data_IF_646248537038
#
_entry.id   IF_646248537038
#
_cell.length_a   1.000
_cell.length_b   1.000
_cell.length_c   1.000
_cell.angle_alpha   90.00
_cell.angle_beta   90.00
_cell.angle_gamma   90.00
#
_symmetry.space_group_name_H-M   'P 1'
#
loop_
_entity.id
_entity.type
_entity.pdbx_description
1 polymer ?
#
# COMPACT_ATOMS: atom_id res chain seq x y z
N UNK A 1 7.69 -13.86 -18.35
CA UNK A 1 7.20 -13.43 -17.41
C UNK A 1 6.87 -14.63 -16.23
N UNK A 2 7.62 -15.71 -15.90
CA UNK A 2 6.85 -16.86 -15.62
C UNK A 2 7.46 -16.89 -14.07
N UNK A 3 8.78 -16.86 -14.19
CA UNK A 3 9.45 -16.85 -12.63
C UNK A 3 8.67 -16.25 -11.57
N UNK A 4 8.85 -16.46 -10.61
CA UNK A 4 7.86 -15.90 -9.21
C UNK A 4 8.43 -14.39 -9.18
N UNK A 5 6.95 -13.35 -8.95
CA UNK A 5 7.34 -12.07 -8.36
C UNK A 5 8.30 -11.61 -8.15
N UNK A 6 9.42 -12.02 -6.78
CA UNK A 6 10.87 -11.35 -6.22
C UNK A 6 11.90 -11.44 -7.36
N UNK A 7 11.83 -12.33 -8.45
CA UNK A 7 12.89 -12.33 -9.30
C UNK A 7 13.06 -11.53 -10.22
N UNK A 8 12.00 -10.43 -10.56
CA UNK A 8 12.40 -9.48 -11.23
C UNK A 8 12.62 -7.64 -10.51
N UNK A 9 12.95 -6.88 -10.92
CA UNK A 9 13.04 -5.72 -10.69
C UNK A 9 11.75 -4.78 -11.20
N UNK A 10 11.22 -4.00 -10.13
CA UNK A 10 9.94 -3.36 -10.08
C UNK A 10 9.90 -1.97 -10.59
N UNK A 11 9.54 -0.99 -11.95
CA UNK A 11 8.97 0.06 -11.65
C UNK A 11 8.22 0.66 -10.18
N UNK A 12 9.00 1.31 -9.59
CA UNK A 12 8.18 1.52 -8.65
C UNK A 12 8.25 3.39 -8.67
N UNK A 13 7.25 4.40 -7.37
CA UNK A 13 7.03 5.28 -7.51
C UNK A 13 7.07 5.77 -5.94
N UNK A 14 7.37 6.49 -5.28
CA UNK A 14 7.30 6.85 -3.96
C UNK A 14 6.76 8.10 -3.94
N UNK A 15 5.56 8.12 -3.00
CA UNK A 15 4.68 9.48 -2.87
C UNK A 15 3.98 9.86 -3.65
N UNK A 16 3.63 8.72 -4.31
CA UNK A 16 3.01 8.85 -6.25
C UNK A 16 2.09 9.85 -6.24
N UNK A 17 1.33 10.18 -5.12
CA UNK A 17 0.33 11.44 -4.79
C UNK A 17 0.70 12.72 -5.30
N UNK A 18 2.24 13.20 -4.98
CA UNK A 18 2.73 14.32 -4.84
C UNK A 18 2.95 14.96 -6.25
N UNK A 19 2.61 15.64 -6.78
CA UNK A 19 3.23 16.52 -7.56
C UNK A 19 3.87 18.00 -7.66
N UNK A 20 5.24 17.63 -7.19
CA UNK A 20 6.18 18.55 -7.86
C UNK A 20 7.70 18.44 -6.30
N UNK A 21 7.79 19.99 -5.53
CA UNK A 21 8.56 19.21 -3.91
C UNK A 21 7.92 18.75 -2.91
N UNK A 22 8.22 17.70 -2.57
CA UNK A 22 7.47 16.73 -1.18
C UNK A 22 7.73 17.96 -0.49
N UNK A 23 7.89 19.05 0.32
CA UNK A 23 7.26 19.81 1.29
C UNK A 23 6.24 21.20 0.65
N UNK A 24 6.11 21.10 -0.35
CA UNK A 24 5.28 22.03 -1.56
C UNK A 24 4.11 21.69 -2.52
N UNK A 25 4.17 20.44 -2.65
CA UNK A 25 3.58 19.68 -4.08
C UNK A 25 2.21 19.44 -3.81
N UNK A 26 1.24 19.66 -4.31
CA UNK A 26 -0.24 19.00 -4.31
C UNK A 26 -0.36 17.47 -4.11
N UNK A 27 -1.07 16.89 -3.47
CA UNK A 27 -1.51 15.83 -3.65
C UNK A 27 -2.71 15.49 -4.95
N UNK A 28 -2.30 14.54 -5.81
CA UNK A 28 -3.38 14.88 -6.61
C UNK A 28 -3.23 13.52 -7.69
N UNK A 29 -4.39 13.30 -8.36
CA UNK A 29 -4.68 11.78 -8.67
C UNK A 29 -3.42 11.85 -10.27
N UNK A 30 -3.14 13.05 -10.83
CA UNK A 30 -2.27 13.16 -11.77
C UNK A 30 -0.98 12.46 -11.66
N UNK A 31 -0.31 12.39 -10.39
CA UNK A 31 0.66 11.92 -10.11
C UNK A 31 0.54 10.33 -10.57
N UNK A 32 -0.35 9.83 -9.84
CA UNK A 32 -0.69 8.51 -9.81
C UNK A 32 -0.80 7.78 -11.96
N UNK A 33 -1.58 8.77 -12.62
CA UNK A 33 -1.55 8.62 -14.15
C UNK A 33 -0.35 8.94 -14.71
N UNK A 34 0.26 9.62 -14.33
CA UNK A 34 1.63 10.64 -15.14
C UNK A 34 3.04 8.77 -14.67
N UNK A 35 2.94 8.29 -13.82
CA UNK A 35 3.65 7.12 -12.52
C UNK A 35 3.22 6.02 -13.67
N UNK A 36 2.05 5.70 -13.87
CA UNK A 36 1.15 4.19 -14.42
C UNK A 36 1.86 4.66 -16.25
N UNK A 37 1.82 5.76 -16.76
CA UNK A 37 2.08 5.99 -18.39
C UNK A 37 3.86 6.30 -18.34
N UNK A 38 4.54 6.31 -17.31
CA UNK A 38 6.34 6.23 -17.14
C UNK A 38 6.36 4.40 -17.26
N UNK A 39 5.09 3.28 -16.59
CA UNK A 39 5.16 2.39 -16.60
C UNK A 39 5.65 1.62 -15.38
N UNK A 40 5.14 2.51 -14.22
CA UNK A 40 5.62 2.16 -13.07
C UNK A 40 4.67 0.72 -12.25
N UNK A 41 4.71 0.32 -12.20
CA UNK A 41 3.98 -0.60 -11.37
C UNK A 41 4.21 -0.88 -9.64
N UNK A 42 4.39 -0.22 -9.34
CA UNK A 42 4.65 0.10 -7.95
C UNK A 42 4.29 1.11 -7.38
N UNK A 43 3.08 1.46 -6.99
CA UNK A 43 2.55 3.10 -6.25
C UNK A 43 2.26 3.05 -5.22
N UNK A 44 2.24 3.83 -4.61
CA UNK A 44 2.73 4.65 -2.97
C UNK A 44 1.20 5.28 -2.61
N UNK A 45 0.47 4.77 -1.35
CA UNK A 45 -0.69 5.70 -1.17
C UNK A 45 -0.32 5.90 0.50
N UNK A 46 -0.26 7.25 1.27
CA UNK A 46 -0.33 7.35 2.48
C UNK A 46 -1.39 8.04 2.88
N UNK A 47 -2.09 6.71 3.24
CA UNK A 47 -4.22 7.07 3.89
C UNK A 47 -3.84 7.97 5.36
N UNK A 48 -5.04 8.71 5.41
CA UNK A 48 -5.45 9.29 6.62
C UNK A 48 -6.54 9.22 6.61
N UNK A 49 -7.39 9.22 7.95
CA UNK A 49 -8.98 9.65 8.39
C UNK A 49 -9.26 10.74 7.49
N UNK A 50 -10.41 11.05 6.72
CA UNK A 50 -10.84 12.14 5.92
C UNK A 50 -11.79 12.61 7.13
N UNK A 51 -12.41 14.11 6.79
CA UNK A 51 -13.73 14.56 7.71
C UNK A 51 -14.70 14.00 7.54
N UNK A 52 -15.02 13.44 6.25
CA UNK A 52 -16.28 13.10 5.94
C UNK A 52 -16.49 11.40 6.08
N UNK A 53 -15.45 11.09 6.87
CA UNK A 53 -15.43 9.50 7.13
C UNK A 53 -15.04 8.41 5.88
N UNK A 54 -14.95 9.01 5.00
CA UNK A 54 -13.95 8.33 4.17
C UNK A 54 -12.19 8.69 3.65
N UNK A 55 -11.57 7.38 3.78
CA UNK A 55 -9.94 7.76 3.95
C UNK A 55 -9.09 8.67 2.75
N UNK A 56 -8.67 9.66 3.11
CA UNK A 56 -7.74 10.54 1.94
C UNK A 56 -6.63 10.55 2.14
N UNK A 57 -5.82 10.50 0.82
CA UNK A 57 -4.56 10.45 0.51
C UNK A 57 -3.95 11.98 0.76
N UNK A 58 -2.74 12.31 1.80
CA UNK A 58 -2.01 13.55 1.89
C UNK A 58 -0.82 13.12 2.57
N UNK A 59 0.12 13.66 2.80
CA UNK A 59 1.56 13.91 3.23
C UNK A 59 1.72 14.15 4.48
N UNK A 60 2.35 13.50 5.86
CA UNK A 60 1.81 14.18 7.43
C UNK A 60 2.69 15.70 7.49
N UNK A 61 2.22 16.48 8.26
CA UNK A 61 2.52 17.48 8.30
C UNK A 61 2.72 18.83 7.18
N UNK A 62 1.59 18.61 6.28
CA UNK A 62 1.77 19.90 4.91
C UNK A 62 1.03 20.18 4.82
N UNK A 63 0.49 21.49 4.22
CA UNK A 63 -0.51 22.63 4.20
C UNK A 63 -0.95 21.60 2.83
N UNK A 64 -0.89 20.40 2.33
CA UNK A 64 -1.55 20.21 1.29
C UNK A 64 -3.09 19.58 1.39
N UNK A 65 -3.97 20.07 0.42
CA UNK A 65 -5.00 19.80 0.18
C UNK A 65 -5.17 18.00 -0.53
N UNK A 66 -6.42 17.12 0.33
CA UNK A 66 -6.24 15.96 0.07
C UNK A 66 -6.75 15.61 -0.88
N UNK A 67 -6.65 13.89 -1.49
CA UNK A 67 -8.01 13.61 -2.53
C UNK A 67 -8.14 12.58 -1.72
N UNK A 68 -9.60 12.02 -1.85
CA UNK A 68 -10.00 10.99 -1.09
C UNK A 68 -9.20 9.62 -2.18
N UNK A 69 -9.35 8.65 -0.74
CA UNK A 69 -8.99 7.53 -1.99
C UNK A 69 -9.57 6.73 -2.52
N UNK A 70 -11.20 6.64 -2.93
CA UNK A 70 -11.57 6.21 -3.99
C UNK A 70 -11.36 7.12 -5.68
N UNK A 71 -10.95 8.52 -5.51
CA UNK A 71 -10.97 9.10 -6.63
C UNK A 71 -9.24 8.77 -7.56
N UNK A 72 -8.78 7.84 -6.44
CA UNK A 72 -7.59 7.88 -6.80
C UNK A 72 -7.49 6.40 -7.04
N UNK A 73 -8.36 5.74 -6.38
CA UNK A 73 -8.15 4.36 -7.35
C UNK A 73 -8.92 4.07 -8.72
N UNK A 74 -9.95 5.44 -9.02
CA UNK A 74 -10.91 5.48 -9.98
C UNK A 74 -9.58 5.58 -11.20
N UNK A 75 -8.51 6.83 -10.82
CA UNK A 75 -7.71 7.07 -11.69
C UNK A 75 -6.97 5.80 -11.82
N UNK A 76 -6.43 5.22 -11.02
CA UNK A 76 -5.60 3.58 -10.99
C UNK A 76 -6.42 3.10 -11.95
N UNK A 77 -7.47 2.66 -11.41
CA UNK A 77 -8.29 1.36 -12.47
C UNK A 77 -8.10 2.15 -13.61
N UNK A 78 -8.41 3.00 -14.38
CA UNK A 78 -8.42 3.32 -15.53
C UNK A 78 -7.24 3.49 -16.30
N UNK A 79 -6.05 3.86 -15.59
CA UNK A 79 -4.56 4.22 -15.96
C UNK A 79 -3.67 2.55 -15.97
N UNK A 80 -4.16 1.92 -15.29
CA UNK A 80 -3.14 0.68 -14.72
C UNK A 80 -2.51 -0.41 -15.35
N UNK A 81 -3.58 -0.49 -16.39
CA UNK A 81 -2.91 -1.51 -17.45
C UNK A 81 -3.05 -0.83 -18.47
N UNK A 82 -3.03 0.37 -19.23
CA UNK A 82 -3.00 1.02 -20.31
C UNK A 82 -1.57 0.58 -21.35
N UNK A 83 -0.30 1.06 -20.41
CA UNK A 83 0.48 0.66 -21.26
C UNK A 83 1.87 -0.61 -20.82
N UNK A 84 1.07 -1.42 -20.06
CA UNK A 84 1.12 -2.71 -19.59
C UNK A 84 0.54 -3.55 -18.92
N UNK A 85 0.31 -4.86 -19.40
CA UNK A 85 -0.59 -5.95 -18.92
C UNK A 85 -0.25 -6.24 -17.48
N UNK A 86 1.01 -6.46 -17.19
CA UNK A 86 1.31 -6.81 -15.63
C UNK A 86 0.94 -6.13 -14.35
N UNK A 87 0.65 -7.14 -13.35
CA UNK A 87 0.33 -6.50 -12.05
C UNK A 87 0.91 -5.31 -11.44
N UNK A 88 -0.35 -4.46 -10.83
CA UNK A 88 0.02 -3.39 -10.25
C UNK A 88 0.49 -3.11 -8.81
N UNK A 89 1.37 -3.08 -7.93
CA UNK A 89 1.12 -3.07 -6.72
C UNK A 89 1.24 -1.79 -5.94
N UNK A 90 0.07 -1.32 -4.81
CA UNK A 90 -0.29 -0.43 -4.24
C UNK A 90 0.18 -1.19 -2.80
N UNK A 91 1.18 -0.12 -2.52
CA UNK A 91 1.94 0.19 -0.98
C UNK A 91 1.41 1.04 -0.31
N UNK A 92 0.92 0.26 0.71
CA UNK A 92 -0.41 1.23 1.93
C UNK A 92 0.70 1.45 2.94
N UNK A 93 0.83 3.44 3.13
CA UNK A 93 1.07 4.23 4.52
C UNK A 93 0.02 3.95 5.44
N UNK A 94 -0.61 3.35 6.35
CA UNK A 94 -1.89 3.42 7.08
C UNK A 94 -1.62 4.06 8.40
N UNK A 95 -2.42 5.02 7.98
CA UNK A 95 -2.57 6.16 9.51
C UNK A 95 -3.82 6.25 9.91
N UNK A 96 -4.89 5.50 9.21
CA UNK A 96 -6.28 5.48 9.27
C UNK A 96 -6.82 5.21 10.77
N UNK A 97 -7.77 5.41 11.21
CA UNK A 97 -8.28 4.76 12.50
C UNK A 97 -9.45 3.42 11.99
N UNK A 98 -9.34 2.57 13.33
CA UNK A 98 -10.22 1.18 12.72
C UNK A 98 -11.32 1.18 11.83
N UNK A 99 -12.51 2.53 12.27
CA UNK A 99 -13.82 3.14 11.85
C UNK A 99 -13.67 3.29 10.15
N UNK A 100 -12.44 3.87 9.92
CA UNK A 100 -12.62 4.18 8.39
C UNK A 100 -11.23 3.04 7.58
N UNK A 101 -10.62 2.82 8.47
CA UNK A 101 -10.27 1.48 7.76
C UNK A 101 -11.43 0.81 7.26
N UNK A 102 -12.08 0.01 7.87
CA UNK A 102 -13.47 -0.51 7.68
C UNK A 102 -14.08 -0.30 6.21
N UNK A 103 -14.00 1.05 5.92
CA UNK A 103 -14.74 1.99 5.09
C UNK A 103 -13.66 1.89 3.97
N UNK A 104 -12.42 2.43 4.23
CA UNK A 104 -11.34 1.43 3.05
C UNK A 104 -11.00 0.34 2.36
N UNK A 105 -11.73 -0.88 3.43
CA UNK A 105 -11.21 -1.81 2.67
C UNK A 105 -12.86 -2.00 1.51
N UNK A 106 -13.89 -1.34 2.02
CA UNK A 106 -15.11 -1.15 1.23
C UNK A 106 -14.62 -0.43 0.09
N UNK A 107 -13.94 0.68 -0.25
CA UNK A 107 -13.57 1.30 -1.28
C UNK A 107 -12.71 0.65 -2.32
N UNK A 108 -11.82 -0.01 -1.48
CA UNK A 108 -10.79 -1.35 -2.20
C UNK A 108 -11.33 -1.76 -3.26
N UNK A 109 -12.26 -3.02 -2.61
CA UNK A 109 -13.13 -3.82 -2.96
C UNK A 109 -14.37 -3.61 -3.99
N UNK A 110 -15.44 -2.38 -3.95
CA UNK A 110 -16.30 -1.51 -4.32
C UNK A 110 -15.42 -1.22 -6.10
N UNK A 111 -14.26 -0.34 -6.01
CA UNK A 111 -13.56 0.54 -6.93
C UNK A 111 -12.88 -0.53 -8.00
N UNK A 112 -12.46 -1.22 -7.21
CA UNK A 112 -11.59 -2.64 -8.18
C UNK A 112 -11.35 -3.17 -8.46
N UNK A 113 -13.14 -4.28 -7.85
CA UNK A 113 -13.69 -5.47 -7.75
C UNK A 113 -13.04 -6.09 -8.68
N UNK A 114 -12.89 -6.79 -9.48
CA UNK A 114 -12.05 -8.01 -10.10
C UNK A 114 -10.39 -7.59 -10.22
N UNK A 115 -10.37 -6.73 -10.22
CA UNK A 115 -8.86 -6.21 -10.47
C UNK A 115 -8.26 -6.42 -9.24
N UNK A 116 -9.08 -6.19 -7.88
CA UNK A 116 -8.26 -6.72 -6.64
C UNK A 116 -7.03 -8.40 -6.57
N UNK A 117 -6.59 -8.20 -5.77
CA UNK A 117 -5.63 -9.81 -6.15
C UNK A 117 -6.26 -10.11 -4.78
N UNK A 118 -7.01 -11.44 -4.83
CA UNK A 118 -7.10 -12.23 -3.26
C UNK A 118 -6.18 -13.25 -3.37
N UNK A 119 -5.12 -13.48 -2.41
CA UNK A 119 -4.71 -14.71 -2.38
C UNK A 119 -5.14 -16.18 -2.00
N UNK A 120 -4.94 -17.04 -2.66
CA UNK A 120 -5.67 -18.09 -2.53
C UNK A 120 -5.46 -18.55 -0.30
N UNK A 121 -6.66 -19.47 -0.29
CA UNK A 121 -5.80 -20.46 1.04
C UNK A 121 -4.67 -20.36 1.07
N UNK A 122 -3.76 -20.60 2.16
CA UNK A 122 -2.62 -21.11 2.70
C UNK A 122 -1.12 -20.43 1.53
N UNK A 123 -1.87 -19.35 0.87
CA UNK A 123 -0.64 -18.75 0.42
C UNK A 123 0.82 -18.40 0.63
N UNK A 124 0.62 -18.17 1.88
CA UNK A 124 1.74 -17.96 2.84
C UNK A 124 3.07 -18.92 2.67
N UNK A 125 2.47 -20.32 2.21
CA UNK A 125 3.14 -21.34 2.32
C UNK A 125 3.56 -21.86 0.69
N UNK A 126 3.06 -20.64 -0.24
CA UNK A 126 3.45 -20.93 -1.19
C UNK A 126 4.74 -19.75 -2.23
N UNK A 127 4.77 -20.30 -2.87
CA UNK A 127 5.94 -19.41 -4.17
C UNK A 127 4.79 -17.89 -4.44
N UNK A 128 5.20 -16.80 -4.51
CA UNK A 128 4.19 -15.75 -5.19
C UNK A 128 4.11 -16.29 -6.40
N UNK A 129 2.75 -15.55 -7.23
CA UNK A 129 2.46 -16.13 -8.47
C UNK A 129 3.52 -15.44 -9.53
N UNK A 130 3.64 -15.53 -10.57
CA UNK A 130 4.43 -14.97 -11.39
C UNK A 130 3.75 -13.52 -11.97
N UNK A 131 4.23 -12.98 -12.88
CA UNK A 131 3.40 -11.86 -13.55
C UNK A 131 3.01 -12.39 -14.67
N UNK A 132 2.95 -12.95 -15.22
CA UNK A 132 1.78 -13.65 -16.33
C UNK A 132 1.07 -14.42 -15.50
N UNK A 133 0.64 -14.90 -14.41
CA UNK A 133 -0.32 -15.41 -13.72
C UNK A 133 -1.47 -14.69 -12.87
N UNK A 134 -0.46 -13.05 -12.77
CA UNK A 134 -0.78 -11.78 -12.18
C UNK A 134 -1.68 -10.65 -13.41
N UNK A 135 -1.40 -10.74 -14.14
CA UNK A 135 -1.81 -10.18 -16.09
C UNK A 135 -3.36 -9.15 -15.06
N UNK A 136 -3.46 -8.15 -15.28
CA UNK A 136 -5.01 -7.06 -14.68
C UNK A 136 -4.63 -7.04 -13.33
N UNK A 137 -3.76 -7.53 -12.82
CA UNK A 137 -3.95 -7.58 -10.90
C UNK A 137 -3.87 -6.26 -10.32
N UNK A 138 -4.30 -6.13 -9.55
CA UNK A 138 -4.11 -5.03 -8.28
C UNK A 138 -3.43 -5.89 -7.14
N UNK A 139 -2.51 -5.71 -6.47
CA UNK A 139 -1.90 -6.35 -5.10
C UNK A 139 -1.52 -5.17 -4.01
N UNK A 140 -2.65 -5.73 -3.05
CA UNK A 140 -1.97 -4.61 -2.04
C UNK A 140 -1.04 -4.95 -1.09
N UNK A 141 0.49 -4.08 -0.45
CA UNK A 141 1.04 -4.55 0.02
C UNK A 141 0.89 -3.35 1.37
N UNK A 142 0.84 -4.42 2.79
CA UNK A 142 0.73 -3.48 3.78
C UNK A 142 0.93 -3.79 5.10
N UNK A 143 0.72 -3.32 6.59
CA UNK A 143 0.54 -4.41 7.56
C UNK A 143 -0.50 -5.82 7.56
N UNK A 144 -0.41 -7.10 7.89
CA UNK A 144 -1.20 -7.95 7.43
C UNK A 144 -1.58 -8.63 9.44
N UNK A 145 -2.57 -8.72 10.01
CA UNK A 145 -2.61 -9.36 10.80
C UNK A 145 -2.39 -11.05 10.94
N UNK A 146 -1.81 -11.32 12.26
CA UNK A 146 -1.00 -12.28 12.23
C UNK A 146 -1.87 -13.49 12.45
N UNK A 147 -1.59 -15.13 12.07
CA UNK A 147 -2.88 -16.28 12.69
C UNK A 147 -3.56 -15.72 13.97
N UNK A 148 -2.81 -15.04 15.13
CA UNK A 148 -2.89 -14.78 15.95
C UNK A 148 -4.41 -13.36 16.36
N UNK A 149 -4.09 -12.97 15.01
CA UNK A 149 -5.02 -11.45 15.26
C UNK A 149 -3.70 -10.51 15.45
N UNK A 150 -2.81 -10.17 15.70
CA UNK A 150 -2.09 -9.28 16.24
C UNK A 150 -1.16 -9.03 15.09
N UNK A 151 -1.19 -7.71 15.20
CA UNK A 151 -0.10 -6.89 14.18
C UNK A 151 1.11 -6.84 14.75
N UNK A 152 2.01 -7.23 14.04
CA UNK A 152 3.47 -7.23 14.21
C UNK A 152 3.69 -5.75 14.87
N UNK A 153 4.34 -5.61 15.86
CA UNK A 153 4.89 -3.99 16.52
C UNK A 153 6.00 -3.42 15.56
N UNK A 154 5.66 -2.27 14.64
CA UNK A 154 6.61 -1.52 13.78
C UNK A 154 6.61 -0.14 14.74
N UNK A 155 7.79 0.01 14.99
CA UNK A 155 8.60 1.04 16.13
C UNK A 155 8.88 1.56 14.70
N UNK A 156 8.64 2.77 14.50
CA UNK A 156 9.04 3.69 13.02
C UNK A 156 9.65 4.64 13.51
N UNK A 157 11.42 3.99 13.73
CA UNK A 157 11.73 5.32 13.86
C UNK A 157 12.96 5.64 12.74
N UNK A 158 11.93 6.91 12.26
CA UNK A 158 12.49 7.40 11.07
C UNK A 158 13.45 8.54 12.24
N UNK A 159 15.02 8.90 11.81
CA UNK A 159 16.04 9.30 12.74
C UNK A 159 15.81 10.84 12.27
N UNK A 160 15.21 11.57 13.25
CA UNK A 160 15.54 12.85 14.25
C UNK A 160 15.72 12.86 15.39
N UNK A 161 17.21 13.53 15.68
CA UNK A 161 17.53 14.02 17.12
C UNK A 161 16.74 15.13 17.46
N UNK A 162 16.37 14.98 18.98
CA UNK A 162 15.92 15.61 19.66
C UNK A 162 14.06 16.03 19.99
N UNK A 163 13.24 15.05 20.53
CA UNK A 163 12.30 15.40 21.27
C UNK A 163 11.88 13.97 21.86
N UNK A 164 11.30 13.76 22.64
CA UNK A 164 10.87 12.67 23.77
C UNK A 164 9.44 12.80 23.30
N UNK A 165 9.50 11.49 22.36
CA UNK A 165 8.30 10.79 21.58
C UNK A 165 7.42 10.58 22.56
N UNK A 166 6.02 11.25 22.34
CA UNK A 166 4.60 10.99 23.19
C UNK A 166 4.80 8.39 22.51
N UNK A 167 4.18 8.05 23.41
CA UNK A 167 3.79 6.52 22.78
C UNK A 167 3.18 6.45 21.37
N UNK A 168 3.73 6.05 20.90
CA UNK A 168 2.82 6.20 19.39
C UNK A 168 2.27 5.05 19.63
N UNK A 169 0.78 6.08 19.08
CA UNK A 169 -0.68 4.93 19.57
C UNK A 169 -0.85 3.61 18.63
N UNK A 170 -0.95 2.30 19.07
CA UNK A 170 -0.60 0.87 18.83
C UNK A 170 -2.18 1.17 17.52
N UNK A 171 -1.41 1.44 16.17
CA UNK A 171 -2.44 1.67 15.37
C UNK A 171 -3.27 0.18 14.74
N UNK A 172 -4.51 -0.28 15.51
CA UNK A 172 -5.52 -1.56 15.84
C UNK A 172 -5.50 -1.43 13.71
N UNK A 173 -5.39 -2.80 13.39
CA UNK A 173 -5.65 -3.35 12.08
C UNK A 173 -7.16 -4.02 11.85
N UNK A 174 -7.80 -3.26 11.19
CA UNK A 174 -8.95 -4.10 10.56
C UNK A 174 -8.91 -5.06 10.05
N UNK A 175 -9.96 -6.01 10.59
CA UNK A 175 -10.15 -7.43 10.10
C UNK A 175 -10.26 -7.87 8.24
N UNK A 176 -10.98 -6.49 7.74
CA UNK A 176 -11.53 -6.78 6.95
C UNK A 176 -10.46 -5.92 5.76
N UNK A 177 -9.46 -4.88 6.23
CA UNK A 177 -8.58 -4.46 5.50
C UNK A 177 -7.60 -5.12 5.56
N UNK A 178 -7.45 -6.13 6.57
CA UNK A 178 -6.05 -6.91 6.44
C UNK A 178 -6.06 -7.87 5.74
N UNK A 179 -7.69 -8.72 5.55
CA UNK A 179 -7.92 -9.91 4.60
C UNK A 179 -7.67 -9.07 3.18
N UNK A 180 -7.43 -8.02 2.85
CA UNK A 180 -7.13 -7.51 1.50
C UNK A 180 -5.67 -7.57 1.20
N UNK A 181 -4.85 -7.66 2.16
CA UNK A 181 -3.40 -7.47 2.12
C UNK A 181 -2.65 -8.80 0.98
N UNK A 182 -2.07 -8.69 0.17
CA UNK A 182 -1.59 -9.45 -0.66
C UNK A 182 -0.47 -9.51 -0.12
N UNK A 183 0.39 -8.72 -0.17
CA UNK A 183 1.81 -8.74 -0.09
C UNK A 183 2.13 -8.45 1.45
N UNK A 184 2.09 -8.88 2.37
CA UNK A 184 2.51 -8.43 4.01
C UNK A 184 4.11 -7.94 4.49
N UNK A 185 3.96 -6.69 4.13
CA UNK A 185 5.21 -6.14 4.84
C UNK A 185 5.68 -6.60 6.25
N UNK A 186 6.96 -6.75 6.31
CA UNK A 186 7.51 -7.25 7.42
C UNK A 186 8.65 -6.57 7.47
N UNK A 187 8.67 -6.04 8.78
CA UNK A 187 10.02 -5.69 9.32
C UNK A 187 11.23 -6.44 9.39
N UNK A 188 12.10 -6.43 8.65
CA UNK A 188 13.76 -7.22 8.82
C UNK A 188 14.41 -6.85 10.10
N UNK A 189 14.53 -7.74 11.11
CA UNK A 189 15.18 -7.47 12.34
C UNK A 189 17.04 -6.67 11.44
N UNK A 190 17.32 -6.20 12.85
CA UNK A 190 18.98 -5.44 12.22
C UNK A 190 19.97 -6.59 11.93
N UNK A 191 19.45 -7.98 11.67
CA UNK A 191 20.25 -8.99 11.26
C UNK A 191 19.47 -9.73 10.04
N UNK A 192 19.87 -9.28 8.85
CA UNK A 192 19.36 -10.01 7.84
C UNK A 192 19.62 -11.18 7.59
N UNK A 193 20.35 -11.74 7.83
CA UNK A 193 20.83 -12.97 7.51
C UNK A 193 20.39 -14.31 8.97
N UNK A 194 19.64 -13.46 10.28
CA UNK A 194 18.60 -14.02 10.84
C UNK A 194 17.54 -14.27 10.65
N UNK A 195 17.01 -13.06 9.74
CA UNK A 195 15.88 -13.38 9.45
C UNK A 195 15.52 -14.72 8.42
N UNK A 196 16.49 -14.25 7.44
CA UNK A 196 16.72 -15.49 6.25
C UNK A 196 16.91 -16.79 6.75
N UNK A 197 16.98 -17.14 7.68
CA UNK A 197 16.93 -18.25 8.41
C UNK A 197 15.59 -18.81 9.03
N UNK A 198 14.77 -17.77 9.52
CA UNK A 198 13.48 -18.50 9.88
C UNK A 198 12.34 -18.01 9.23
N UNK A 199 12.58 -17.89 7.61
CA UNK A 199 11.83 -18.18 7.14
C UNK A 199 11.85 -19.48 6.28
#
# INVERSE_FOLDING_TARGET
MDQPLPHYFCNSSHNTYLAGLQLRGEATVEGYIYALKKGARLLELDLFDGEHGEPVITHKRTLIDPITLRNALEAIKRYAFETSPYPVILTIENHVGLVQQRVMASVFEEVLGDLLYHPPPKSAQLPLPSPNKLKKKVLLRGKKLGESGDVPDDGDEEDSPTKAKAPHAHISLDPAFSALISLPSVKLSHNIYADIKTR
#
